data_IF_173252140896
#
_entry.id   IF_173252140896
#
_cell.length_a   1.000
_cell.length_b   1.000
_cell.length_c   1.000
_cell.angle_alpha   90.00
_cell.angle_beta   90.00
_cell.angle_gamma   90.00
#
_symmetry.space_group_name_H-M   'P 1'
#
loop_
_entity.id
_entity.type
_entity.pdbx_description
1 polymer ?
#
# COMPACT_ATOMS: atom_id res chain seq x y z
N UNK A 1 -9.41 -5.76 15.56
CA UNK A 1 -8.23 -4.70 14.24
C UNK A 1 -7.42 -5.84 13.63
N UNK A 2 -7.82 -6.90 12.61
CA UNK A 2 -7.59 -7.61 12.14
C UNK A 2 -5.79 -7.58 11.72
N UNK A 3 -5.08 -8.23 12.06
CA UNK A 3 -3.61 -8.09 11.85
C UNK A 3 -3.43 -9.16 10.58
N UNK A 4 -3.81 -9.06 9.79
CA UNK A 4 -3.43 -10.19 8.60
C UNK A 4 -2.30 -10.34 8.51
N UNK A 5 -1.88 -11.67 9.23
CA UNK A 5 -0.69 -12.73 8.35
C UNK A 5 -1.03 -12.97 7.10
N UNK A 6 -0.41 -11.97 6.25
CA UNK A 6 -0.52 -11.85 4.94
C UNK A 6 0.94 -13.43 5.10
N UNK A 7 -0.11 -14.81 4.23
CA UNK A 7 0.64 -15.65 3.83
C UNK A 7 0.90 -16.03 2.80
N UNK A 8 1.97 -14.81 2.40
CA UNK A 8 2.78 -15.63 1.02
C UNK A 8 2.79 -17.12 0.70
N UNK A 9 2.86 -17.25 -1.10
CA UNK A 9 2.69 -18.38 -1.42
C UNK A 9 4.24 -19.04 -1.44
N UNK A 10 4.50 -20.05 -1.67
CA UNK A 10 5.71 -20.73 -1.71
C UNK A 10 6.48 -19.70 -2.61
N UNK A 11 6.30 -20.03 -3.78
CA UNK A 11 6.79 -19.37 -5.15
C UNK A 11 7.30 -17.79 -4.82
N UNK A 12 6.82 -17.10 -3.64
CA UNK A 12 7.20 -16.33 -3.16
C UNK A 12 8.41 -16.09 -2.01
N UNK A 13 7.90 -16.66 -1.20
CA UNK A 13 9.14 -17.05 -0.12
C UNK A 13 10.37 -17.53 -0.61
N UNK A 14 10.73 -18.35 -1.81
CA UNK A 14 11.82 -18.52 -2.98
C UNK A 14 12.23 -17.63 -3.43
N UNK A 15 11.41 -16.59 -3.99
CA UNK A 15 12.53 -15.43 -4.79
C UNK A 15 12.37 -14.80 -3.39
N UNK A 16 11.73 -14.18 -2.16
CA UNK A 16 12.39 -13.09 -1.57
C UNK A 16 13.54 -14.03 -0.81
N UNK A 17 13.75 -15.34 -0.46
CA UNK A 17 15.20 -15.96 0.08
C UNK A 17 16.30 -15.90 -1.04
N UNK A 18 16.48 -15.37 -2.16
CA UNK A 18 17.76 -15.41 -2.90
C UNK A 18 17.92 -14.01 -3.63
N UNK A 19 17.07 -12.86 -3.25
CA UNK A 19 17.11 -11.84 -3.46
C UNK A 19 17.19 -10.30 -2.26
N UNK A 20 16.70 -10.76 -0.83
CA UNK A 20 16.73 -10.50 -0.28
C UNK A 20 16.68 -11.13 1.47
N UNK A 21 17.31 -10.26 2.21
CA UNK A 21 17.70 -11.02 3.42
C UNK A 21 16.79 -10.65 4.64
N UNK A 22 15.86 -11.51 4.70
CA UNK A 22 14.71 -10.92 5.89
C UNK A 22 14.87 -10.32 6.95
N UNK A 23 16.42 -10.73 7.44
CA UNK A 23 17.06 -9.73 8.71
C UNK A 23 17.06 -7.80 8.00
N UNK A 24 17.27 -7.60 7.17
CA UNK A 24 17.73 -6.92 6.34
C UNK A 24 16.07 -5.76 5.98
N UNK A 25 15.24 -6.47 6.04
CA UNK A 25 13.94 -5.72 6.00
C UNK A 25 13.35 -4.83 7.10
N UNK A 26 12.95 -3.60 6.46
CA UNK A 26 12.38 -2.37 7.41
C UNK A 26 11.30 -1.88 6.95
N UNK A 27 10.77 -2.15 7.41
CA UNK A 27 8.85 -1.84 7.66
C UNK A 27 8.69 -0.11 7.71
N UNK A 28 8.46 0.60 6.33
CA UNK A 28 8.44 1.79 6.38
C UNK A 28 7.09 2.68 6.46
N UNK A 29 6.50 3.09 6.99
CA UNK A 29 5.45 3.75 7.19
C UNK A 29 5.12 5.43 7.37
N UNK A 30 4.18 6.14 6.92
CA UNK A 30 4.16 7.75 7.03
C UNK A 30 3.57 8.03 8.68
N UNK A 31 3.59 9.26 9.09
CA UNK A 31 3.23 10.10 10.66
C UNK A 31 1.70 9.98 10.67
N UNK A 32 1.26 8.82 10.21
CA UNK A 32 -0.67 9.04 10.52
C UNK A 32 -0.72 8.46 11.65
N UNK A 33 -1.56 9.36 12.26
CA UNK A 33 -1.71 9.36 14.07
C UNK A 33 -1.98 7.54 14.32
N UNK A 34 -2.85 7.18 13.86
CA UNK A 34 -2.81 5.85 14.11
C UNK A 34 -1.45 4.93 13.90
N UNK A 35 -0.64 5.19 12.96
CA UNK A 35 1.28 4.55 13.22
C UNK A 35 1.33 5.11 14.40
N UNK A 36 1.49 6.27 14.79
CA UNK A 36 2.39 6.99 15.86
C UNK A 36 1.88 6.51 17.19
N UNK A 37 0.56 5.92 17.11
CA UNK A 37 -0.08 5.17 18.91
C UNK A 37 1.16 4.62 19.41
N UNK A 38 1.28 4.64 20.80
CA UNK A 38 1.74 3.85 21.40
C UNK A 38 1.65 2.29 21.25
N UNK A 39 0.22 1.93 21.22
CA UNK A 39 -0.13 0.62 21.13
C UNK A 39 0.20 0.10 19.66
N UNK A 40 0.32 0.39 18.39
CA UNK A 40 0.35 0.26 17.25
C UNK A 40 2.18 0.05 17.33
N UNK A 41 2.76 0.99 17.89
CA UNK A 41 4.57 0.94 18.24
C UNK A 41 4.85 -0.16 19.23
N UNK A 42 4.37 -0.48 20.02
CA UNK A 42 4.67 -1.57 20.52
C UNK A 42 4.36 -2.76 20.27
N UNK A 43 2.76 -2.87 19.11
CA UNK A 43 2.40 -4.07 18.49
C UNK A 43 3.65 -4.55 17.33
N UNK A 44 4.11 -3.53 16.72
CA UNK A 44 5.30 -4.18 15.94
C UNK A 44 6.38 -4.72 16.77
N UNK A 45 6.88 -4.04 17.48
CA UNK A 45 7.78 -4.61 18.48
C UNK A 45 8.08 -5.91 18.96
N UNK A 46 6.55 -5.76 19.72
CA UNK A 46 6.06 -7.73 20.26
C UNK A 46 6.41 -8.56 19.14
N UNK A 47 5.94 -8.39 17.65
CA UNK A 47 6.06 -9.16 16.52
C UNK A 47 7.51 -9.24 15.56
N UNK A 48 8.18 -8.60 16.45
CA UNK A 48 9.94 -8.10 16.26
C UNK A 48 10.12 -8.05 14.79
N UNK A 49 8.75 -6.75 14.34
CA UNK A 49 8.80 -5.98 13.40
C UNK A 49 10.36 -4.61 13.31
N UNK A 50 11.11 -5.09 12.72
CA UNK A 50 11.86 -3.81 11.86
C UNK A 50 10.98 -2.68 11.78
N UNK A 51 11.18 -1.50 11.75
CA UNK A 51 10.26 -0.54 11.58
C UNK A 51 10.37 1.42 11.74
N UNK A 52 10.61 2.18 10.86
CA UNK A 52 11.24 3.08 11.15
C UNK A 52 9.81 3.43 12.19
N UNK A 53 10.39 4.22 13.40
CA UNK A 53 9.85 4.60 14.26
C UNK A 53 9.68 6.20 14.08
N UNK A 54 8.47 6.58 15.04
CA UNK A 54 8.09 8.19 15.40
C UNK A 54 9.29 8.92 15.54
N UNK A 55 10.49 8.90 15.31
CA UNK A 55 11.76 9.42 15.25
C UNK A 55 12.56 9.53 14.31
N UNK A 56 11.98 8.82 13.11
CA UNK A 56 12.69 8.62 11.68
C UNK A 56 12.45 8.94 10.81
N UNK A 57 10.69 8.90 10.64
CA UNK A 57 10.52 9.94 9.43
C UNK A 57 9.99 11.29 9.16
N UNK A 58 10.35 11.99 8.23
CA UNK A 58 9.89 13.48 8.40
C UNK A 58 8.61 13.77 8.15
N UNK A 59 8.10 14.54 8.79
CA UNK A 59 6.82 15.04 8.81
C UNK A 59 6.47 15.93 7.48
N UNK A 60 5.31 15.21 7.03
CA UNK A 60 4.83 15.82 5.60
C UNK A 60 5.96 15.39 4.46
N UNK A 61 6.03 14.44 3.95
CA UNK A 61 6.96 13.96 3.10
C UNK A 61 6.51 12.76 2.31
N UNK A 62 5.43 13.01 1.91
CA UNK A 62 4.72 12.18 0.82
C UNK A 62 6.05 11.60 -0.65
N UNK A 63 6.48 12.75 -0.79
CA UNK A 63 7.58 12.15 -1.63
C UNK A 63 8.89 11.25 -1.89
N UNK A 64 9.27 11.26 -0.58
CA UNK A 64 9.82 9.85 0.11
C UNK A 64 9.26 8.96 0.17
N UNK A 65 7.96 8.05 0.38
CA UNK A 65 7.17 7.36 0.56
C UNK A 65 6.76 6.35 -1.12
N UNK A 66 7.63 5.36 -1.31
CA UNK A 66 7.74 4.70 -2.48
C UNK A 66 5.81 4.47 -2.71
N UNK A 67 5.46 4.60 -1.59
CA UNK A 67 3.58 3.70 -1.46
C UNK A 67 2.68 4.90 -2.50
N UNK A 68 3.01 6.08 -2.27
CA UNK A 68 2.89 7.64 -2.97
C UNK A 68 2.52 6.71 -4.36
N UNK A 69 3.90 6.84 -5.30
CA UNK A 69 4.54 6.21 -6.31
C UNK A 69 3.39 5.24 -6.82
N UNK A 70 3.25 3.79 -6.25
CA UNK A 70 2.06 2.80 -6.54
C UNK A 70 0.73 3.97 -6.35
N UNK A 71 0.64 4.67 -5.23
CA UNK A 71 -0.92 5.02 -5.26
C UNK A 71 -1.82 5.88 -6.63
N UNK A 72 -0.37 7.11 -7.59
CA UNK A 72 -0.25 7.33 -8.39
C UNK A 72 -0.52 6.06 -9.49
N UNK A 73 -0.14 5.21 -9.79
CA UNK A 73 -0.05 4.37 -10.85
C UNK A 73 -1.66 3.41 -10.79
N UNK A 74 -2.17 3.42 -9.50
CA UNK A 74 -3.40 2.83 -8.91
C UNK A 74 -4.80 3.87 -9.55
N UNK A 75 -4.32 4.87 -9.21
CA UNK A 75 -5.11 5.78 -9.46
C UNK A 75 -5.42 6.44 -10.54
N UNK A 76 -3.89 6.54 -11.65
CA UNK A 76 -4.57 6.50 -13.28
C UNK A 76 -5.27 5.10 -13.74
N UNK A 77 -5.12 4.06 -13.50
CA UNK A 77 -5.71 3.01 -13.91
C UNK A 77 -7.15 3.00 -13.06
N UNK A 78 -7.84 3.83 -12.10
CA UNK A 78 -8.73 3.63 -12.07
C UNK A 78 -9.87 4.99 -13.07
N UNK A 79 -8.85 5.73 -12.89
CA UNK A 79 -9.61 6.69 -13.76
C UNK A 79 -9.77 6.36 -14.88
N UNK A 80 -9.19 5.80 -15.92
CA UNK A 80 -8.90 5.26 -17.54
C UNK A 80 -10.29 4.41 -17.56
N UNK A 81 -10.92 3.14 -16.09
CA UNK A 81 -11.55 2.10 -16.24
C UNK A 81 -12.77 3.69 -16.04
N UNK A 82 -13.09 4.13 -14.74
CA UNK A 82 -14.00 5.07 -14.97
C UNK A 82 -14.58 5.85 -16.16
N UNK A 83 -13.59 6.60 -16.87
CA UNK A 83 -14.04 6.94 -17.79
C UNK A 83 -14.20 6.50 -19.34
N UNK A 84 -13.82 4.80 -19.19
CA UNK A 84 -14.17 3.87 -20.50
C UNK A 84 -15.84 3.48 -20.10
N UNK A 85 -16.32 3.20 -18.92
CA UNK A 85 -17.41 2.97 -18.40
C UNK A 85 -18.37 3.75 -18.39
N UNK A 86 -18.01 5.17 -18.37
CA UNK A 86 -18.67 6.93 -18.43
C UNK A 86 -19.22 6.29 -20.24
N UNK A 87 -17.93 6.80 -20.66
CA UNK A 87 -18.34 6.29 -22.48
C UNK A 87 -19.12 5.34 -23.13
N UNK A 88 -19.27 3.63 -22.26
CA UNK A 88 -20.33 2.86 -22.87
C UNK A 88 -21.40 3.26 -22.35
N UNK A 89 -21.71 3.70 -21.12
CA UNK A 89 -23.16 3.98 -20.65
C UNK A 89 -23.83 5.28 -21.26
N UNK A 90 -23.32 6.19 -21.74
CA UNK A 90 -23.81 7.15 -22.90
C UNK A 90 -23.94 6.40 -24.08
N UNK A 91 -22.80 5.90 -25.11
CA UNK A 91 -23.35 5.38 -26.05
C UNK A 91 -24.34 4.27 -25.90
N UNK A 92 -24.96 3.44 -25.27
CA UNK A 92 -25.41 2.73 -25.11
C UNK A 92 -27.00 3.31 -24.13
N UNK A 93 -26.74 4.79 -23.67
CA UNK A 93 -28.17 4.95 -23.48
C UNK A 93 -28.80 5.77 -25.04
N UNK A 94 -28.16 6.11 -25.62
CA UNK A 94 -28.28 6.55 -27.36
C UNK A 94 -28.40 6.10 -28.02
N UNK A 95 -28.22 4.85 -27.93
CA UNK A 95 -28.51 3.39 -28.65
C UNK A 95 -30.44 2.95 -28.36
N UNK A 96 -30.60 2.98 -27.06
CA UNK A 96 -31.75 3.03 -26.46
C UNK A 96 -32.90 4.08 -27.03
N UNK A 97 -32.23 5.10 -27.12
CA UNK A 97 -33.41 6.09 -27.71
C UNK A 97 -33.36 6.29 -29.50
N UNK A 98 -33.23 5.00 -29.90
CA UNK A 98 -33.62 4.92 -31.19
C UNK A 98 -34.38 4.20 -31.48
#
# INVERSE_FOLDING_TARGET
MLVAKLKLSEASQDIIHNVIDPNEIIFVHDKASCMRANKTQHLLQDNGVKFWGNDIWPGNSPDLNVAECIRSIIKDEVETQMLSETEYNRDHEDTLKM
#
